data_IF_186156976480
#
_entry.id   IF_186156976480
#
_cell.length_a   1.000
_cell.length_b   1.000
_cell.length_c   1.000
_cell.angle_alpha   90.00
_cell.angle_beta   90.00
_cell.angle_gamma   90.00
#
_symmetry.space_group_name_H-M   'P 1'
#
loop_
_entity.id
_entity.type
_entity.pdbx_description
1 polymer ?
#
# COMPACT_ATOMS: atom_id res chain seq x y z
N UNK A 1 -12.40 9.50 8.31
CA UNK A 1 -13.37 8.30 8.37
C UNK A 1 -12.95 6.93 7.12
N UNK A 2 -13.52 5.84 8.24
CA UNK A 2 -12.37 4.43 7.57
C UNK A 2 -14.04 3.91 7.07
N UNK A 3 -13.29 3.90 5.62
CA UNK A 3 -14.06 3.11 4.06
C UNK A 3 -14.31 1.36 4.97
N UNK A 4 -13.19 1.23 4.94
CA UNK A 4 -12.57 -0.38 5.17
C UNK A 4 -12.70 -0.50 6.50
N UNK A 5 -13.80 -1.35 7.81
CA UNK A 5 -13.07 -1.26 9.16
C UNK A 5 -12.54 -2.66 9.90
N UNK A 6 -12.95 -3.88 8.80
CA UNK A 6 -11.71 -4.92 8.98
C UNK A 6 -11.87 -5.86 8.01
N UNK A 7 -11.18 -6.54 7.95
CA UNK A 7 -10.88 -8.18 6.70
C UNK A 7 -11.03 -9.38 7.30
N UNK A 8 -11.39 -10.62 7.18
CA UNK A 8 -11.76 -11.14 7.52
C UNK A 8 -12.47 -12.82 6.30
N UNK A 9 -11.59 -13.44 6.63
CA UNK A 9 -11.13 -15.01 5.71
C UNK A 9 -12.74 -15.28 5.40
N UNK A 10 -13.12 -15.61 4.11
CA UNK A 10 -14.47 -16.71 4.34
C UNK A 10 -14.11 -18.22 4.71
N UNK A 11 -14.76 -19.13 5.04
CA UNK A 11 -14.14 -20.62 4.54
C UNK A 11 -14.49 -21.55 3.12
N UNK A 12 -13.56 -22.35 2.64
CA UNK A 12 -13.67 -23.15 1.71
C UNK A 12 -12.23 -23.22 0.92
N UNK A 13 -11.29 -22.66 1.39
CA UNK A 13 -9.77 -22.63 0.78
C UNK A 13 -9.42 -23.95 0.98
N UNK A 14 -8.21 -24.14 0.51
CA UNK A 14 -7.29 -25.12 1.27
C UNK A 14 -6.41 -24.20 1.75
N UNK A 15 -6.29 -24.55 2.95
CA UNK A 15 -4.78 -23.55 3.51
C UNK A 15 -3.25 -23.67 3.20
N UNK A 16 -2.87 -25.33 2.37
CA UNK A 16 -2.26 -25.85 2.02
C UNK A 16 -1.21 -24.93 0.85
N UNK A 17 -2.40 -24.37 0.04
CA UNK A 17 -2.42 -24.13 -1.43
C UNK A 17 -1.78 -22.41 -1.22
N UNK A 18 -1.03 -21.44 -2.21
CA UNK A 18 -0.54 -20.33 -2.64
C UNK A 18 -2.01 -19.72 -2.78
N UNK A 19 -2.54 -18.83 -2.71
CA UNK A 19 -1.53 -18.08 -1.63
C UNK A 19 -1.99 -18.20 0.15
N UNK A 20 -3.30 -18.87 0.25
CA UNK A 20 -3.44 -19.72 1.80
C UNK A 20 -2.74 -19.83 2.70
N UNK A 21 -1.11 -20.88 2.26
CA UNK A 21 -0.72 -21.22 2.75
C UNK A 21 0.86 -19.93 3.69
N UNK A 22 0.53 -18.32 3.20
CA UNK A 22 1.70 -17.25 3.42
C UNK A 22 1.35 -17.08 4.61
N UNK A 23 2.41 -16.43 6.03
CA UNK A 23 2.16 -15.67 7.48
C UNK A 23 0.77 -15.08 7.26
N UNK A 24 0.67 -14.06 6.75
CA UNK A 24 -0.44 -13.20 7.05
C UNK A 24 -1.57 -13.41 6.81
N UNK A 25 -1.87 -14.60 5.60
CA UNK A 25 -3.16 -15.37 5.41
C UNK A 25 -3.62 -16.38 6.66
N UNK A 26 -2.53 -17.01 7.05
CA UNK A 26 -2.86 -17.87 8.27
C UNK A 26 -3.06 -17.12 9.67
N UNK A 27 -2.40 -15.63 9.73
CA UNK A 27 -2.66 -14.95 10.52
C UNK A 27 -4.35 -14.33 10.88
N UNK A 28 -5.08 -14.70 9.53
CA UNK A 28 -6.37 -14.09 9.41
C UNK A 28 -6.74 -15.05 9.91
N UNK A 29 -6.82 -16.30 9.51
CA UNK A 29 -7.49 -17.57 9.70
C UNK A 29 -8.03 -17.80 11.14
N UNK A 30 -6.38 -17.94 12.18
CA UNK A 30 -6.63 -17.83 13.67
C UNK A 30 -6.92 -16.65 14.21
N UNK A 31 -6.60 -15.58 13.56
CA UNK A 31 -7.45 -14.21 14.52
C UNK A 31 -8.59 -13.81 14.09
N UNK A 32 -9.36 -14.55 12.84
CA UNK A 32 -10.78 -14.16 12.67
C UNK A 32 -11.39 -13.10 11.81
N UNK A 33 -10.38 -11.82 12.55
CA UNK A 33 -10.41 -10.62 11.59
C UNK A 33 -9.40 -9.53 12.32
N UNK A 34 -8.79 -8.73 11.24
CA UNK A 34 -7.92 -7.80 10.98
C UNK A 34 -8.71 -6.82 11.14
N UNK A 35 -8.86 -5.64 12.29
CA UNK A 35 -9.11 -4.50 12.07
C UNK A 35 -8.49 -3.07 11.57
N UNK A 36 -9.05 -2.40 11.35
CA UNK A 36 -8.21 -1.12 11.01
C UNK A 36 -8.86 0.51 11.43
N UNK A 37 -8.62 0.50 12.29
CA UNK A 37 -8.95 1.27 13.13
C UNK A 37 -8.37 3.32 12.95
N UNK A 38 -7.76 3.28 12.43
CA UNK A 38 -7.00 4.55 12.10
C UNK A 38 -7.21 5.34 10.63
N UNK A 39 -7.54 6.44 10.32
CA UNK A 39 -7.39 6.71 8.69
C UNK A 39 -6.63 6.23 7.73
N UNK A 40 -5.03 5.96 8.20
CA UNK A 40 -3.67 5.58 7.93
C UNK A 40 -3.74 4.18 8.63
N UNK A 41 -3.32 3.03 7.72
CA UNK A 41 -2.90 1.83 8.39
C UNK A 41 -1.79 1.89 7.31
N UNK A 42 0.04 1.66 7.73
CA UNK A 42 0.95 0.63 7.02
C UNK A 42 0.78 -0.89 7.46
N UNK A 43 0.82 -1.33 6.50
CA UNK A 43 1.60 -2.48 6.18
C UNK A 43 3.39 -2.93 5.97
N UNK A 44 3.71 -3.18 6.99
CA UNK A 44 5.61 -2.88 7.22
C UNK A 44 6.00 -4.89 7.45
N UNK A 45 7.08 -5.24 7.17
CA UNK A 45 7.50 -6.03 7.24
C UNK A 45 9.27 -6.66 6.55
N UNK A 46 9.32 -7.90 6.65
CA UNK A 46 9.97 -8.44 5.17
C UNK A 46 9.38 -8.74 4.40
N UNK A 47 9.90 -8.78 3.11
CA UNK A 47 9.85 -9.43 1.84
C UNK A 47 9.25 -10.75 2.06
N UNK A 48 8.27 -11.26 1.24
CA UNK A 48 7.53 -13.04 1.31
C UNK A 48 6.79 -13.07 2.33
N UNK A 49 6.28 -12.15 3.38
CA UNK A 49 5.59 -11.79 4.46
C UNK A 49 3.91 -11.90 4.42
N UNK A 50 3.49 -11.61 2.85
CA UNK A 50 2.21 -11.13 2.16
C UNK A 50 1.49 -10.03 2.30
N UNK A 51 2.63 -8.96 2.54
CA UNK A 51 2.18 -8.15 2.55
C UNK A 51 1.11 -7.08 1.10
N UNK A 52 2.25 -7.27 -0.31
CA UNK A 52 1.40 -7.09 -1.53
C UNK A 52 0.62 -8.18 -1.70
N UNK A 53 0.68 -9.56 -1.21
CA UNK A 53 -0.74 -10.29 -1.43
C UNK A 53 -1.91 -10.39 -1.47
N UNK A 54 -1.65 -9.39 0.04
CA UNK A 54 -2.84 -8.69 0.58
C UNK A 54 -3.65 -7.58 0.65
N UNK A 55 -2.41 -6.67 0.36
CA UNK A 55 -2.96 -5.41 -0.29
C UNK A 55 -3.60 -5.20 -1.22
N UNK A 56 -3.32 -6.24 -2.63
CA UNK A 56 -3.78 -6.51 -3.96
C UNK A 56 -5.12 -7.16 -3.63
N UNK A 57 -5.00 -7.93 -2.64
CA UNK A 57 -6.63 -9.10 -2.53
C UNK A 57 -7.36 -7.98 -1.73
N UNK A 58 -7.12 -7.26 -1.48
CA UNK A 58 -8.42 -6.15 -0.61
C UNK A 58 -8.93 -5.10 -1.55
N UNK A 59 -7.63 -4.65 -2.43
CA UNK A 59 -7.68 -3.63 -3.61
C UNK A 59 -9.08 -4.38 -4.54
N UNK A 60 -8.73 -5.23 -4.87
CA UNK A 60 -9.42 -6.47 -5.66
C UNK A 60 -10.94 -6.58 -5.20
N UNK A 61 -11.07 -7.11 -4.14
CA UNK A 61 -12.13 -6.65 -2.90
C UNK A 61 -13.04 -5.90 -3.12
N UNK A 62 -12.29 -4.32 -2.96
CA UNK A 62 -12.92 -3.29 -3.12
C UNK A 62 -13.32 -2.79 -4.43
N UNK A 63 -13.13 -3.44 -5.37
CA UNK A 63 -13.46 -3.26 -7.06
C UNK A 63 -12.28 -2.68 -8.08
N UNK A 64 -11.52 -2.47 -7.48
CA UNK A 64 -9.82 -1.76 -8.23
C UNK A 64 -9.24 -2.96 -8.79
N UNK A 65 -8.62 -2.46 -9.93
CA UNK A 65 -7.99 -3.28 -10.94
C UNK A 65 -6.45 -3.88 -10.28
N UNK A 66 -6.85 -5.28 -10.26
CA UNK A 66 -5.39 -5.61 -9.77
C UNK A 66 -3.83 -5.10 -9.92
N UNK A 67 -4.08 -4.80 -11.21
CA UNK A 67 -2.67 -4.07 -11.82
C UNK A 67 -2.36 -2.80 -11.35
N UNK A 68 -3.94 -2.30 -10.79
CA UNK A 68 -3.97 -0.88 -10.71
C UNK A 68 -4.92 0.29 -11.36
N UNK A 69 -5.19 1.71 -10.30
CA UNK A 69 -5.83 2.22 -10.69
C UNK A 69 -7.33 2.48 -10.33
N UNK A 70 -8.19 3.22 -11.21
CA UNK A 70 -9.39 3.42 -10.62
C UNK A 70 -10.43 2.60 -10.59
N UNK A 71 -11.64 2.12 -10.31
CA UNK A 71 -12.50 1.14 -10.04
C UNK A 71 -12.86 1.25 -11.50
N UNK A 72 -12.97 2.16 -12.41
CA UNK A 72 -13.59 2.46 -13.73
C UNK A 72 -12.35 1.91 -15.12
N UNK A 73 -11.26 1.41 -14.30
CA UNK A 73 -10.28 0.95 -15.07
C UNK A 73 -10.86 -0.64 -15.33
N UNK A 74 -10.58 -0.84 -16.49
CA UNK A 74 -10.79 -2.63 -17.37
C UNK A 74 -9.84 -3.04 -18.29
N UNK A 75 -8.57 -2.33 -17.45
CA UNK A 75 -7.12 -3.08 -18.51
C UNK A 75 -7.00 -4.18 -17.58
N UNK A 76 -6.42 -5.37 -18.31
CA UNK A 76 -5.96 -6.32 -17.88
C UNK A 76 -4.58 -6.94 -18.76
N UNK A 77 -3.58 -7.10 -17.89
CA UNK A 77 -2.40 -7.79 -19.21
C UNK A 77 -2.53 -8.83 -18.67
N UNK A 78 -2.44 -9.26 -17.85
CA UNK A 78 -2.85 -10.55 -17.43
C UNK A 78 -3.83 -11.32 -16.30
N UNK A 79 -4.37 -12.18 -16.54
CA UNK A 79 -5.02 -12.45 -14.80
C UNK A 79 -4.24 -13.37 -13.82
N UNK A 80 -3.26 -12.60 -13.47
CA UNK A 80 -2.37 -12.23 -12.44
C UNK A 80 -2.91 -12.46 -11.03
N UNK A 81 -3.88 -12.28 -10.40
CA UNK A 81 -4.04 -11.45 -9.47
C UNK A 81 -4.58 -12.85 -8.40
N UNK A 82 -4.04 -12.85 -7.11
CA UNK A 82 -4.42 -13.82 -6.39
C UNK A 82 -5.81 -14.59 -6.34
N UNK A 83 -5.70 -15.69 -6.04
CA UNK A 83 -7.45 -16.23 -5.70
C UNK A 83 -7.70 -15.37 -4.27
N UNK A 84 -6.91 -14.95 -3.58
CA UNK A 84 -7.57 -14.77 -1.95
C UNK A 84 -8.60 -13.40 -2.28
N UNK A 85 -8.87 -12.66 -3.28
CA UNK A 85 -9.61 -11.98 -3.22
C UNK A 85 -11.48 -12.50 -2.88
N UNK A 86 -11.45 -13.34 -3.85
CA UNK A 86 -12.54 -14.15 -3.39
C UNK A 86 -12.99 -14.55 -1.98
N UNK A 87 -11.71 -15.44 -1.42
CA UNK A 87 -12.28 -15.93 -0.36
C UNK A 87 -11.96 -14.25 1.50
N UNK A 88 -11.83 -13.28 0.84
CA UNK A 88 -12.04 -11.66 1.88
C UNK A 88 -13.50 -11.84 1.95
N UNK A 89 -13.89 -11.32 2.82
CA UNK A 89 -14.84 -10.04 3.77
C UNK A 89 -14.25 -9.46 4.32
N UNK A 90 -14.76 -7.99 3.09
CA UNK A 90 -13.95 -6.78 4.08
C UNK A 90 -15.15 -5.95 4.37
N UNK A 91 -14.96 -5.73 5.62
CA UNK A 91 -16.20 -5.08 6.49
C UNK A 91 -15.94 -3.54 6.25
N UNK A 92 -16.82 -2.96 5.58
CA UNK A 92 -17.26 -1.92 4.96
C UNK A 92 -18.47 -1.07 5.76
N UNK A 93 -18.07 0.43 6.13
CA UNK A 93 -18.76 1.41 6.31
C UNK A 93 -19.82 1.49 5.51
N UNK A 94 -19.07 2.82 4.61
CA UNK A 94 -20.10 3.35 3.67
C UNK A 94 -19.41 3.26 2.50
N UNK A 95 -19.54 3.51 1.04
CA UNK A 95 -19.12 3.20 0.04
C UNK A 95 -18.24 4.86 -0.14
N UNK A 96 -16.77 4.91 -0.74
CA UNK A 96 -15.94 5.92 -1.21
C UNK A 96 -16.54 6.23 -2.16
N UNK A 97 -16.75 7.58 -2.86
CA UNK A 97 -16.88 8.47 -3.75
C UNK A 97 -16.13 8.74 -5.08
N UNK A 98 -14.71 8.30 -4.12
CA UNK A 98 -13.39 8.26 -4.93
C UNK A 98 -12.47 6.85 -4.28
N UNK A 99 -11.28 6.54 -5.11
CA UNK A 99 -10.40 5.76 -4.65
C UNK A 99 -9.31 5.46 -6.39
N UNK A 100 -8.21 4.86 -4.96
CA UNK A 100 -6.90 4.62 -6.69
C UNK A 100 -6.20 3.54 -5.52
N UNK A 101 -6.15 2.53 -6.56
CA UNK A 101 -4.93 1.28 -6.26
C UNK A 101 -3.62 1.73 -6.93
N UNK A 102 -2.80 2.10 -6.32
CA UNK A 102 -1.40 2.39 -6.80
C UNK A 102 -0.21 1.52 -6.65
N UNK A 103 0.31 0.76 -7.27
CA UNK A 103 1.78 -0.39 -7.07
C UNK A 103 3.03 0.30 -8.05
N UNK A 104 3.57 0.64 -7.52
CA UNK A 104 5.16 1.00 -8.04
C UNK A 104 5.23 0.23 -9.36
N UNK A 105 5.21 -1.10 -8.90
CA UNK A 105 5.81 -2.27 -9.70
C UNK A 105 4.82 -2.03 -11.01
N UNK A 106 3.46 -2.04 -11.21
CA UNK A 106 2.50 -1.61 -12.67
C UNK A 106 2.64 -0.29 -12.61
N UNK A 107 3.00 0.57 -11.96
CA UNK A 107 3.16 2.35 -12.27
C UNK A 107 3.14 2.90 -14.00
N UNK A 108 4.19 2.19 -14.39
CA UNK A 108 4.03 2.49 -16.05
C UNK A 108 3.36 2.02 -16.44
N UNK A 109 2.56 0.91 -16.36
CA UNK A 109 1.36 0.32 -17.13
C UNK A 109 0.12 1.15 -17.11
N UNK A 110 0.01 1.85 -15.81
CA UNK A 110 -1.48 2.43 -15.10
C UNK A 110 -1.06 3.62 -15.83
N UNK A 111 0.28 4.26 -15.94
CA UNK A 111 0.95 5.47 -16.52
C UNK A 111 0.36 5.51 -18.26
N UNK A 112 0.75 4.39 -18.84
CA UNK A 112 0.60 4.25 -20.06
C UNK A 112 -0.79 4.55 -20.47
N UNK A 113 -1.59 3.79 -20.03
CA UNK A 113 -3.14 3.36 -20.13
C UNK A 113 -3.94 4.93 -19.75
N UNK A 114 -3.43 5.91 -18.84
CA UNK A 114 -4.06 6.65 -18.46
C UNK A 114 -3.47 7.81 -19.84
N UNK A 115 -2.20 7.97 -19.93
CA UNK A 115 -2.07 8.78 -21.16
C UNK A 115 -2.47 8.18 -22.79
N UNK A 116 -3.07 7.48 -22.81
CA UNK A 116 -3.76 6.74 -23.87
C UNK A 116 -5.15 6.93 -23.89
N UNK A 117 -5.98 6.88 -22.57
CA UNK A 117 -7.10 6.65 -22.79
C UNK A 117 -7.79 7.52 -21.84
N UNK A 118 -7.42 8.71 -21.63
CA UNK A 118 -7.69 9.56 -20.77
C UNK A 118 -7.47 11.01 -20.80
N UNK A 119 -8.38 11.81 -20.02
CA UNK A 119 -7.99 13.57 -20.47
C UNK A 119 -7.18 13.96 -19.53
N UNK A 120 -5.82 14.02 -20.46
CA UNK A 120 -4.52 14.39 -19.65
C UNK A 120 -4.69 15.69 -18.54
N UNK A 121 -5.74 16.77 -18.99
CA UNK A 121 -5.55 17.84 -18.28
C UNK A 121 -6.48 17.60 -16.68
N UNK A 122 -6.50 16.49 -16.71
CA UNK A 122 -6.94 15.81 -15.40
C UNK A 122 -6.20 15.41 -14.31
N UNK A 123 -5.12 15.15 -14.79
CA UNK A 123 -3.37 14.93 -14.42
C UNK A 123 -2.14 16.11 -14.51
N UNK A 124 -2.81 17.11 -14.29
CA UNK A 124 -1.63 18.16 -15.16
C UNK A 124 -1.42 18.62 -16.20
N UNK A 125 -2.07 18.32 -17.28
CA UNK A 125 -1.48 18.60 -18.55
C UNK A 125 -0.51 18.22 -19.29
N UNK A 126 0.11 17.25 -18.38
CA UNK A 126 1.48 16.59 -19.10
C UNK A 126 1.47 15.27 -18.88
N UNK A 127 2.09 14.98 -20.75
CA UNK A 127 2.19 13.09 -20.09
C UNK A 127 3.19 12.48 -18.95
N UNK A 128 2.13 11.19 -18.28
CA UNK A 128 3.17 11.16 -17.68
C UNK A 128 4.69 10.40 -18.33
N UNK A 129 5.07 9.94 -19.47
CA UNK A 129 5.98 9.70 -20.00
C UNK A 129 6.93 10.88 -20.19
N UNK A 130 6.61 11.72 -20.19
CA UNK A 130 7.52 13.26 -20.24
C UNK A 130 7.81 13.40 -18.85
N UNK A 131 7.79 12.90 -18.06
CA UNK A 131 8.02 13.58 -16.58
C UNK A 131 9.09 11.42 -15.99
N UNK A 132 9.81 12.38 -14.75
CA UNK A 132 10.46 11.03 -14.13
C UNK A 132 9.21 10.39 -13.62
N UNK A 133 9.58 9.24 -12.93
CA UNK A 133 8.86 7.97 -12.28
C UNK A 133 7.98 8.59 -11.15
N UNK A 134 8.84 9.66 -10.37
CA UNK A 134 8.13 10.05 -8.88
C UNK A 134 8.20 11.52 -9.42
N UNK A 135 8.02 11.79 -10.29
CA UNK A 135 7.44 13.16 -10.59
C UNK A 135 5.73 12.78 -11.18
N UNK A 136 5.89 11.47 -12.06
CA UNK A 136 4.56 11.15 -12.79
C UNK A 136 3.69 10.33 -11.35
N UNK A 137 4.17 10.00 -10.49
CA UNK A 137 3.72 9.28 -9.41
C UNK A 137 3.10 10.59 -8.65
N UNK A 138 3.59 11.51 -8.23
CA UNK A 138 3.23 12.81 -7.47
C UNK A 138 2.40 13.56 -7.98
N UNK A 139 2.30 13.16 -9.09
CA UNK A 139 1.58 13.94 -10.23
C UNK A 139 -0.06 13.93 -10.48
N UNK A 140 0.16 12.34 -9.98
CA UNK A 140 -1.25 11.07 -10.16
C UNK A 140 -1.96 11.52 -9.07
N UNK A 141 -0.69 11.43 -7.48
CA UNK A 141 -1.34 12.02 -6.13
C UNK A 141 -1.83 13.01 -5.96
N UNK A 142 -1.85 13.88 -6.77
CA UNK A 142 -1.87 15.23 -6.59
C UNK A 142 -3.17 15.97 -7.29
N UNK A 143 -3.45 15.39 -8.39
CA UNK A 143 -4.27 15.84 -9.29
C UNK A 143 -5.61 14.58 -9.59
N UNK A 144 -5.39 13.65 -9.30
CA UNK A 144 -6.16 12.26 -9.11
C UNK A 144 -7.02 12.27 -8.13
N UNK A 145 -6.47 12.28 -6.98
CA UNK A 145 -6.55 12.15 -5.04
C UNK A 145 -7.47 13.44 -5.14
N UNK A 146 -8.71 12.65 -4.97
CA UNK A 146 -10.15 14.05 -4.79
C UNK A 146 -10.79 14.21 -3.13
N UNK A 147 -10.20 13.15 -2.50
CA UNK A 147 -11.02 13.32 -1.31
C UNK A 147 -11.87 12.73 -0.95
N UNK A 148 -12.50 12.18 -0.03
CA UNK A 148 -13.93 11.87 0.00
C UNK A 148 -13.14 9.93 -0.42
N UNK A 149 -12.08 9.61 -0.28
CA UNK A 149 -11.90 8.49 -1.06
C UNK A 149 -10.82 7.34 -0.46
N UNK A 150 -10.85 6.02 -1.23
CA UNK A 150 -9.84 4.83 -0.79
C UNK A 150 -8.76 5.17 -1.21
N UNK A 151 -7.61 5.26 -1.01
CA UNK A 151 -6.25 4.96 -1.54
C UNK A 151 -5.59 3.85 -1.14
N UNK A 152 -4.79 2.78 -1.69
CA UNK A 152 -4.41 1.72 -1.37
C UNK A 152 -3.16 1.97 -2.09
N UNK A 153 -1.89 1.97 -1.59
CA UNK A 153 -0.43 2.09 -2.39
C UNK A 153 0.58 0.54 -1.95
N UNK A 154 1.00 -0.05 -2.52
CA UNK A 154 1.70 -0.61 -2.85
C UNK A 154 3.37 0.13 -2.94
N UNK A 155 4.05 -0.09 -2.37
CA UNK A 155 5.95 0.77 -1.81
C UNK A 155 5.75 1.54 -2.94
N UNK A 156 5.40 2.84 -2.37
CA UNK A 156 5.42 3.89 -3.44
C UNK A 156 6.74 4.40 -3.09
N UNK A 157 7.63 4.15 -2.56
CA UNK A 157 9.20 4.68 -2.46
C UNK A 157 9.62 4.15 -3.04
N UNK A 158 9.61 2.80 -3.48
CA UNK A 158 10.38 2.67 -4.91
C UNK A 158 10.14 3.33 -6.04
N UNK A 159 9.39 4.61 -6.37
CA UNK A 159 9.01 5.23 -6.97
C UNK A 159 9.32 6.59 -6.80
N UNK A 160 9.74 6.93 -5.17
CA UNK A 160 9.86 7.70 -4.76
C UNK A 160 11.37 8.67 -3.86
N UNK A 161 12.02 9.40 -4.44
CA UNK A 161 12.99 9.74 -3.30
C UNK A 161 12.85 10.33 -2.05
N UNK A 162 13.48 10.35 -1.12
CA UNK A 162 13.23 10.57 0.51
C UNK A 162 12.18 11.96 0.50
N UNK A 163 12.60 12.99 -0.45
CA UNK A 163 12.19 14.77 -0.37
C UNK A 163 10.37 14.51 -0.69
N UNK A 164 10.82 13.30 -2.03
CA UNK A 164 9.01 13.15 -2.71
C UNK A 164 8.21 12.44 -1.62
N UNK A 165 9.04 11.43 -0.43
CA UNK A 165 8.01 10.96 0.20
C UNK A 165 7.88 11.96 1.18
N UNK A 166 8.38 12.67 1.80
CA UNK A 166 7.53 13.76 2.58
C UNK A 166 6.51 14.59 1.92
N UNK A 167 6.37 14.91 0.19
CA UNK A 167 5.83 15.84 0.05
C UNK A 167 4.68 14.75 -0.14
N UNK A 168 4.38 13.48 -0.26
CA UNK A 168 3.55 12.52 -0.15
C UNK A 168 2.80 12.41 1.24
N UNK A 169 3.58 12.46 2.16
CA UNK A 169 3.24 12.31 3.58
C UNK A 169 2.69 13.58 3.39
N UNK A 170 2.68 14.89 2.76
CA UNK A 170 1.83 16.21 3.57
C UNK A 170 0.26 16.02 2.64
N UNK A 171 0.10 15.41 1.06
CA UNK A 171 -0.65 14.83 0.13
C UNK A 171 -1.50 14.42 1.31
N UNK A 172 -1.42 12.70 1.73
CA UNK A 172 -2.06 12.18 2.68
C UNK A 172 -2.80 12.77 3.58
N UNK A 173 -2.21 13.89 4.48
CA UNK A 173 -2.46 14.59 5.79
C UNK A 173 -3.76 15.64 5.09
N UNK A 174 -3.58 15.90 3.82
CA UNK A 174 -4.97 16.97 3.46
C UNK A 174 -6.13 15.72 2.78
N UNK A 175 -5.42 14.94 2.55
CA UNK A 175 -6.63 13.92 1.55
C UNK A 175 -7.28 13.09 3.06
N UNK A 176 -6.59 12.42 4.66
CA UNK A 176 -6.91 12.60 5.60
C UNK A 176 -7.81 13.68 5.82
N UNK A 177 -7.58 14.45 6.16
CA UNK A 177 -8.54 15.74 6.47
C UNK A 177 -9.91 15.70 5.46
N UNK A 178 -9.92 15.41 4.38
CA UNK A 178 -11.02 15.06 3.63
C UNK A 178 -11.93 13.75 3.54
N UNK A 179 -11.97 13.35 4.97
CA UNK A 179 -12.43 12.01 4.97
C UNK A 179 -11.88 11.02 4.38
N UNK A 180 -10.62 10.66 3.48
CA UNK A 180 -9.89 9.92 3.10
C UNK A 180 -9.29 8.58 3.80
N UNK A 181 -9.09 7.11 3.86
CA UNK A 181 -8.65 6.16 4.08
C UNK A 181 -7.04 5.56 3.23
N UNK A 182 -6.24 5.86 4.19
CA UNK A 182 -5.25 4.96 3.12
C UNK A 182 -5.19 3.00 4.00
N UNK A 183 -4.45 2.31 2.23
CA UNK A 183 -4.32 1.60 3.22
C UNK A 183 -2.90 1.05 2.47
N UNK A 184 -1.32 1.48 3.18
CA UNK A 184 -0.32 1.83 2.50
C UNK A 184 1.14 0.48 2.94
N UNK A 185 1.54 -0.63 2.32
CA UNK A 185 2.37 -1.07 2.57
C UNK A 185 4.00 -0.52 1.94
N UNK A 186 4.54 -0.87 2.70
CA UNK A 186 5.60 0.19 2.79
C UNK A 186 7.12 -0.42 3.67
N UNK A 187 8.34 0.15 3.12
CA UNK A 187 9.26 -0.59 3.69
C UNK A 187 9.85 0.78 4.47
N UNK A 188 9.60 2.32 3.90
CA UNK A 188 10.29 3.44 4.46
C UNK A 188 9.58 3.66 5.65
N UNK A 189 10.69 4.25 6.91
CA UNK A 189 10.97 5.25 8.03
C UNK A 189 9.73 6.63 7.88
N UNK A 190 10.38 7.20 6.45
CA UNK A 190 9.58 8.39 6.34
C UNK A 190 8.25 8.36 6.41
N UNK A 191 7.53 6.98 5.73
CA UNK A 191 6.25 7.07 5.48
C UNK A 191 5.62 6.65 6.73
N UNK A 192 6.13 5.69 7.59
CA UNK A 192 5.70 4.90 8.75
C UNK A 192 5.46 6.21 10.06
N UNK A 193 6.42 7.08 10.12
CA UNK A 193 6.30 8.31 10.62
C UNK A 193 4.98 8.92 10.28
N UNK A 194 4.19 8.69 9.57
CA UNK A 194 2.98 9.97 9.88
C UNK A 194 1.81 9.30 11.04
N UNK A 195 1.55 10.76 11.80
CA UNK A 195 0.58 10.76 12.82
C UNK A 195 -0.16 9.65 12.77
N UNK A 196 -1.02 9.33 14.19
CA UNK A 196 -1.88 8.62 14.21
C UNK A 196 -2.69 7.94 13.51
N UNK A 197 -1.42 6.82 12.82
CA UNK A 197 -1.60 5.60 11.89
C UNK A 197 -1.33 4.28 12.86
N UNK A 198 -2.20 3.77 12.13
CA UNK A 198 -1.90 2.04 12.87
C UNK A 198 -0.73 1.29 11.70
N UNK A 199 0.04 0.92 13.10
CA UNK A 199 1.54 0.25 11.69
C UNK A 199 1.10 -1.57 12.43
N UNK A 200 0.71 -2.04 11.04
CA UNK A 200 0.88 -3.84 11.27
C UNK A 200 1.99 -4.47 10.91
N UNK A 201 2.73 -5.02 11.59
CA UNK A 201 3.77 -5.51 11.43
C UNK A 201 3.65 -6.68 11.04
N UNK A 202 3.95 -6.97 9.40
CA UNK A 202 4.11 -8.46 9.15
C UNK A 202 5.01 -9.69 9.12
N UNK A 203 5.25 -10.68 9.64
CA UNK A 203 6.13 -11.50 10.25
C UNK A 203 6.08 -13.03 9.81
N UNK A 204 7.02 -14.03 9.83
CA UNK A 204 6.58 -15.18 9.66
C UNK A 204 5.44 -15.51 10.83
N UNK A 205 5.65 -15.35 12.05
CA UNK A 205 4.42 -15.26 13.41
C UNK A 205 3.44 -14.90 12.97
N UNK A 206 3.30 -13.65 11.65
CA UNK A 206 1.73 -13.21 11.63
C UNK A 206 1.78 -11.78 11.69
N UNK A 207 0.60 -11.12 12.22
CA UNK A 207 0.44 -9.96 11.84
C UNK A 207 0.45 -9.15 13.19
N UNK A 208 1.07 -8.02 13.61
CA UNK A 208 1.51 -7.33 14.55
C UNK A 208 1.17 -5.92 15.13
N UNK A 209 0.48 -5.30 15.47
CA UNK A 209 0.00 -3.72 15.70
C UNK A 209 0.92 -3.02 16.47
N UNK A 210 2.25 -2.34 15.93
CA UNK A 210 3.45 -1.70 16.79
C UNK A 210 3.19 -0.70 16.89
N UNK A 211 4.26 0.19 16.85
CA UNK A 211 4.48 1.22 17.08
C UNK A 211 5.76 1.92 16.03
N UNK A 212 5.77 2.97 15.57
CA UNK A 212 6.88 3.37 14.69
C UNK A 212 8.23 3.51 15.06
N UNK A 213 8.88 3.46 16.23
CA UNK A 213 10.11 2.95 17.11
C UNK A 213 10.28 1.81 17.12
N UNK A 214 9.07 0.97 17.52
CA UNK A 214 9.30 -0.39 17.53
C UNK A 214 9.41 -0.98 16.17
N UNK A 215 9.07 -0.67 15.27
CA UNK A 215 9.22 -1.52 13.84
C UNK A 215 10.59 -1.74 13.28
N UNK A 216 10.59 -2.56 12.86
CA UNK A 216 12.31 -3.12 12.83
C UNK A 216 12.94 -1.99 11.34
N UNK A 217 12.24 -1.79 10.48
CA UNK A 217 13.04 -0.78 9.45
C UNK A 217 13.37 0.51 10.56
N UNK A 218 12.83 0.88 10.92
CA UNK A 218 12.54 2.19 11.89
C UNK A 218 14.30 1.93 12.73
N UNK A 219 14.64 0.74 13.44
CA UNK A 219 15.41 0.27 14.55
C UNK A 219 16.78 0.01 13.10
N UNK A 220 16.77 -0.51 12.19
CA UNK A 220 18.12 -0.84 11.40
C UNK A 220 18.26 0.07 10.60
N UNK A 221 17.56 1.19 10.23
CA UNK A 221 17.77 2.81 9.19
C UNK A 221 18.40 3.62 10.82
N UNK A 222 17.91 3.77 11.84
CA UNK A 222 18.61 4.36 12.89
C UNK A 222 19.77 4.06 13.03
N UNK A 223 19.93 2.79 13.21
CA UNK A 223 21.22 2.35 13.92
C UNK A 223 22.40 2.47 12.53
N UNK A 224 22.21 2.71 11.71
CA UNK A 224 22.70 2.52 10.88
C UNK A 224 23.10 4.14 10.15
N UNK A 225 22.06 4.87 10.72
CA UNK A 225 22.33 6.13 10.31
C UNK A 225 23.32 7.44 11.23
N UNK A 226 23.29 6.22 12.68
CA UNK A 226 23.71 6.68 13.83
C UNK A 226 24.84 6.66 13.66
N UNK A 227 25.76 5.57 13.12
CA UNK A 227 27.07 4.72 13.17
C UNK A 227 27.25 4.36 12.31
N UNK A 228 27.36 4.50 10.98
CA UNK A 228 27.78 4.12 9.68
C UNK A 228 28.90 3.12 9.41
N UNK A 229 29.94 4.04 10.16
CA UNK A 229 31.39 3.18 10.34
C UNK A 229 31.26 2.33 10.53
N UNK A 230 30.81 2.23 11.80
CA UNK A 230 30.50 0.91 12.62
C UNK A 230 29.95 0.03 12.09
N UNK A 231 28.92 -0.04 11.25
CA UNK A 231 27.69 -0.63 10.98
C UNK A 231 28.67 -1.47 9.66
N UNK A 232 29.03 -0.66 8.84
CA UNK A 232 30.20 -1.39 7.60
C UNK A 232 30.98 -1.86 8.13
N UNK A 233 31.93 -1.61 9.29
CA UNK A 233 32.87 -2.30 9.27
C UNK A 233 32.84 -3.91 10.33
N UNK A 234 31.35 -4.19 10.54
CA UNK A 234 30.99 -5.06 11.02
C UNK A 234 30.28 -6.18 9.74
N UNK A 235 29.77 -5.35 8.96
CA UNK A 235 29.19 -6.39 7.76
C UNK A 235 30.76 -6.75 6.82
N UNK A 236 31.69 -5.63 6.17
CA UNK A 236 32.81 -6.51 5.78
C UNK A 236 34.11 -6.42 6.26
N UNK A 237 33.81 -7.11 7.72
CA UNK A 237 34.61 -7.89 8.50
C UNK A 237 34.81 -9.57 7.35
N UNK A 238 36.51 -9.52 7.29
CA UNK A 238 36.53 -10.94 6.41
C UNK A 238 36.70 -11.95 7.47
#
# INVERSE_FOLDING_TARGET
>A
MNYIKSICLKPGYDPGRYPFNIPAVRHLEKAGRLTLEKPVTFFVGENGTGKSTLIEAIAVAMGFNGEGGSRDFSFSTQDTHSQLCQYLTVGKSIRPTDGFFLRAESFYNTASYLDENSNMSRYGGVSFHKQSHGEAFLALAVHRFEGNGLYILDEPESALSPQRLMSLLVIIHELVKNDSQFIIATHSPILMAYPNADILEFSENGIQKVSYRETEHYKITKQFIDMPERMVGYLLRD
#
